data_IF_002570743706
#
_entry.id   IF_002570743706
#
_cell.length_a   1.000
_cell.length_b   1.000
_cell.length_c   1.000
_cell.angle_alpha   90.00
_cell.angle_beta   90.00
_cell.angle_gamma   90.00
#
_symmetry.space_group_name_H-M   'P 1'
#
loop_
_entity.id
_entity.type
_entity.pdbx_description
1 polymer ?
#
# COMPACT_ATOMS: atom_id res chain seq x y z
N UNK A 1 8.41 -25.62 -3.80
CA UNK A 1 7.23 -24.45 -2.94
C UNK A 1 6.86 -23.33 -3.95
N UNK A 2 5.77 -22.71 -3.07
CA UNK A 2 5.41 -21.84 -3.53
C UNK A 2 5.65 -20.54 -3.33
N UNK A 3 5.75 -20.03 -4.86
CA UNK A 3 6.41 -18.55 -4.72
C UNK A 3 5.05 -17.82 -5.07
N UNK A 4 5.73 -16.19 -5.14
CA UNK A 4 4.75 -15.20 -5.18
C UNK A 4 4.20 -15.07 -6.75
N UNK A 5 5.09 -15.31 -7.72
CA UNK A 5 3.96 -15.78 -9.49
C UNK A 5 3.23 -16.70 -9.60
N UNK A 6 3.04 -17.79 -8.55
CA UNK A 6 2.02 -18.60 -8.57
C UNK A 6 0.94 -18.17 -8.09
N UNK A 7 0.98 -17.78 -6.82
CA UNK A 7 -0.21 -16.70 -5.78
C UNK A 7 -1.22 -16.05 -7.22
N UNK A 8 -0.47 -14.89 -7.97
CA UNK A 8 -0.26 -14.02 -8.70
C UNK A 8 -0.95 -14.39 -10.27
N UNK A 9 -0.73 -15.42 -10.45
CA UNK A 9 -1.60 -16.08 -11.59
C UNK A 9 -2.66 -16.23 -11.16
N UNK A 10 -3.28 -16.79 -10.29
CA UNK A 10 -4.25 -17.24 -10.13
C UNK A 10 -5.44 -15.64 -9.20
N UNK A 11 -4.29 -15.38 -8.33
CA UNK A 11 -5.12 -13.97 -8.38
C UNK A 11 -5.34 -12.60 -8.77
N UNK A 12 -4.48 -12.91 -10.29
CA UNK A 12 -4.19 -12.00 -11.29
C UNK A 12 -3.10 -10.77 -10.66
N UNK A 13 -3.27 -9.58 -11.43
CA UNK A 13 -2.13 -8.94 -11.46
C UNK A 13 -2.67 -7.16 -11.71
N UNK A 14 -4.11 -7.12 -10.65
CA UNK A 14 -4.66 -5.64 -10.80
C UNK A 14 -4.59 -4.62 -9.92
N UNK A 15 -3.63 -3.89 -10.28
CA UNK A 15 -3.09 -2.96 -9.50
C UNK A 15 -3.74 -1.10 -9.38
N UNK A 16 -3.52 -1.25 -8.21
CA UNK A 16 -4.36 0.13 -8.10
C UNK A 16 -3.42 1.12 -7.83
N UNK A 17 -3.12 2.30 -8.12
CA UNK A 17 -2.41 3.27 -8.11
C UNK A 17 -2.50 4.40 -7.40
N UNK A 18 -2.35 5.11 -7.03
CA UNK A 18 -2.11 6.87 -6.42
C UNK A 18 -0.52 7.79 -6.51
N UNK A 19 -1.32 8.93 -6.87
CA UNK A 19 0.34 9.71 -6.84
C UNK A 19 0.73 10.40 -5.48
N UNK A 20 1.72 10.69 -4.75
CA UNK A 20 2.18 11.23 -4.11
C UNK A 20 1.57 12.49 -3.42
N UNK A 21 1.23 13.30 -4.70
CA UNK A 21 0.55 14.70 -4.63
C UNK A 21 -0.84 15.01 -4.93
N UNK A 22 -1.18 13.58 -4.80
CA UNK A 22 -3.18 13.67 -4.39
C UNK A 22 -3.58 13.64 -2.72
N UNK A 23 -4.38 14.06 -3.01
CA UNK A 23 -4.54 14.23 -1.15
C UNK A 23 -4.84 12.84 -0.72
N UNK A 24 -4.87 12.59 0.64
CA UNK A 24 -5.21 11.38 1.35
C UNK A 24 -7.09 11.31 1.25
N UNK A 25 -7.79 12.08 1.37
CA UNK A 25 -9.09 11.94 1.38
C UNK A 25 -9.36 11.23 -0.12
N UNK A 26 -9.11 12.09 -1.26
CA UNK A 26 -9.37 11.40 -2.86
C UNK A 26 -8.96 9.95 -2.35
N UNK A 27 -7.50 9.33 -2.20
CA UNK A 27 -7.16 8.44 -1.96
C UNK A 27 -7.78 7.12 -1.26
N UNK A 28 -8.60 7.83 0.30
CA UNK A 28 -9.63 7.16 0.89
C UNK A 28 -10.47 6.90 -0.16
N UNK A 29 -11.15 7.48 -0.75
CA UNK A 29 -12.30 7.47 -1.55
C UNK A 29 -12.22 6.56 -2.42
N UNK A 30 -11.09 6.69 -2.99
CA UNK A 30 -10.37 5.66 -3.74
C UNK A 30 -10.22 3.81 -3.56
N UNK A 31 -10.09 3.94 -2.00
CA UNK A 31 -9.67 2.65 -1.65
C UNK A 31 -11.14 1.99 -1.07
N UNK A 32 -12.47 2.97 -0.45
CA UNK A 32 -13.67 2.90 -0.25
C UNK A 32 -14.66 2.45 -1.71
N UNK A 33 -14.51 2.92 -2.59
CA UNK A 33 -14.76 2.94 -3.94
C UNK A 33 -14.14 1.52 -4.43
N UNK A 34 -13.10 0.99 -4.53
CA UNK A 34 -12.59 -0.13 -4.93
C UNK A 34 -12.74 -1.09 -3.85
N UNK A 35 -13.50 -0.91 -3.15
CA UNK A 35 -13.33 -2.61 -1.80
C UNK A 35 -11.18 -2.58 -1.58
N UNK A 36 -10.61 -1.68 -1.59
CA UNK A 36 -9.28 -2.42 -1.19
C UNK A 36 -8.67 -1.54 0.07
N UNK A 37 -7.41 -2.64 0.34
CA UNK A 37 -6.76 -1.80 1.88
C UNK A 37 -5.51 -1.59 1.67
N UNK A 38 -5.27 -1.08 0.49
CA UNK A 38 -3.78 -0.64 0.50
C UNK A 38 -3.66 -0.10 -1.57
N UNK A 39 -3.06 0.99 -1.37
CA UNK A 39 -2.63 1.48 -2.35
C UNK A 39 -1.17 2.03 -2.61
N UNK A 40 -0.64 1.39 -3.81
CA UNK A 40 0.57 1.46 -4.48
C UNK A 40 1.11 2.85 -4.87
N UNK A 41 1.81 3.54 -4.08
CA UNK A 41 2.06 4.86 -4.35
C UNK A 41 3.70 5.06 -5.96
N UNK A 42 3.04 5.92 -7.19
CA UNK A 42 3.93 5.71 -8.07
C UNK A 42 4.15 7.09 -8.49
N UNK A 43 5.09 7.35 -8.98
CA UNK A 43 5.53 8.51 -9.49
C UNK A 43 6.24 8.76 -10.60
N UNK A 44 6.29 9.13 -11.48
CA UNK A 44 7.05 9.10 -12.81
C UNK A 44 7.18 7.42 -13.09
N UNK A 45 6.46 6.77 -13.05
CA UNK A 45 6.42 5.09 -13.65
C UNK A 45 7.23 4.49 -12.27
N UNK A 46 7.73 5.16 -11.08
CA UNK A 46 8.60 4.24 -10.24
C UNK A 46 7.70 4.23 -8.83
N UNK A 47 7.63 3.00 -8.10
CA UNK A 47 7.35 2.62 -6.78
C UNK A 47 7.88 4.12 -5.85
N UNK A 48 7.20 4.38 -5.32
CA UNK A 48 7.92 5.42 -3.96
C UNK A 48 7.04 5.56 -2.58
N UNK A 49 5.66 4.50 -2.31
CA UNK A 49 5.52 4.03 -1.25
C UNK A 49 4.38 3.28 -1.44
N UNK A 50 3.85 3.31 -0.24
CA UNK A 50 2.94 2.45 0.10
C UNK A 50 1.45 3.41 1.04
N UNK A 51 0.18 3.35 0.65
CA UNK A 51 -0.86 3.82 1.49
C UNK A 51 -1.47 2.41 2.10
N UNK A 52 -1.86 1.93 3.20
CA UNK A 52 -2.88 1.20 3.70
C UNK A 52 -3.43 1.93 4.92
N UNK A 53 -4.35 1.38 5.49
CA UNK A 53 -5.34 1.40 6.25
C UNK A 53 -4.55 1.84 7.46
N UNK A 54 -3.43 1.34 7.59
CA UNK A 54 -2.35 1.71 9.27
C UNK A 54 -2.29 3.39 8.93
N UNK A 55 -1.64 3.30 7.74
CA UNK A 55 -1.07 4.97 7.34
C UNK A 55 -2.23 6.42 7.34
N UNK A 56 -3.23 5.44 6.90
CA UNK A 56 -4.64 6.37 6.75
C UNK A 56 -4.65 6.69 8.37
N UNK A 57 -4.85 5.82 9.17
CA UNK A 57 -5.16 5.90 10.77
C UNK A 57 -4.46 6.51 11.37
N UNK A 58 -3.31 6.33 11.26
CA UNK A 58 -2.10 7.11 11.85
C UNK A 58 -1.96 8.62 11.64
N UNK A 59 -2.73 8.85 10.27
CA UNK A 59 -2.74 10.66 9.88
C UNK A 59 -3.85 10.65 10.22
N UNK A 60 -5.07 9.96 10.83
CA UNK A 60 -5.84 10.64 11.58
C UNK A 60 -5.63 10.91 12.69
N UNK A 61 -5.51 10.24 13.52
CA UNK A 61 -4.73 10.33 14.96
C UNK A 61 -3.89 11.56 15.18
N UNK A 62 -2.89 11.84 13.98
CA UNK A 62 -2.02 12.86 13.80
C UNK A 62 -2.81 14.46 13.75
N UNK A 63 -3.89 14.38 13.54
CA UNK A 63 -4.82 15.24 12.69
C UNK A 63 -5.83 15.55 13.66
N UNK A 64 -6.04 14.62 14.62
CA UNK A 64 -6.57 14.98 15.74
C UNK A 64 -8.50 14.47 15.35
N UNK A 65 -8.43 13.49 14.45
CA UNK A 65 -9.50 12.64 14.42
C UNK A 65 -10.16 13.00 13.03
N UNK A 66 -8.86 13.19 11.84
CA UNK A 66 -9.77 13.79 10.80
C UNK A 66 -8.77 13.68 9.94
N UNK A 67 -8.90 13.13 8.24
CA UNK A 67 -8.06 13.05 7.73
C UNK A 67 -7.12 14.20 7.49
N UNK A 68 -7.72 15.45 7.30
CA UNK A 68 -7.23 16.84 7.45
C UNK A 68 -7.16 16.86 5.75
N UNK A 69 -6.45 17.69 5.18
CA UNK A 69 -5.34 18.18 3.97
C UNK A 69 -4.53 18.01 3.63
N UNK A 70 -4.05 16.84 4.54
CA UNK A 70 -2.51 16.15 3.70
C UNK A 70 -2.90 15.29 2.56
N UNK A 71 -1.38 15.48 2.02
CA UNK A 71 -1.09 14.81 1.03
C UNK A 71 -0.39 13.43 1.16
N UNK A 72 -0.73 12.03 0.14
CA UNK A 72 -0.67 10.82 0.15
C UNK A 72 0.94 11.01 0.21
N UNK A 73 1.90 11.61 -0.08
CA UNK A 73 3.25 11.95 0.39
C UNK A 73 3.54 12.13 1.76
N UNK A 74 2.61 12.70 2.76
CA UNK A 74 3.22 13.12 4.33
C UNK A 74 2.72 11.71 4.91
N UNK A 75 1.54 11.15 4.05
CA UNK A 75 0.78 9.73 4.85
C UNK A 75 1.40 8.65 4.49
N UNK A 76 2.28 8.12 3.40
CA UNK A 76 2.82 7.25 2.61
C UNK A 76 3.78 6.47 3.42
N UNK A 77 4.08 5.07 3.67
CA UNK A 77 5.71 4.88 3.60
C UNK A 77 6.00 4.67 2.81
N UNK A 78 7.07 5.38 3.15
CA UNK A 78 8.15 5.66 1.75
C UNK A 78 9.46 4.23 1.49
N UNK A 79 8.95 3.50 2.42
CA UNK A 79 9.95 2.39 2.35
C UNK A 79 9.25 0.82 2.46
N UNK A 80 8.60 0.98 1.20
CA UNK A 80 7.97 -0.34 1.61
C UNK A 80 8.77 -1.71 1.19
N UNK A 81 8.27 -2.34 2.20
CA UNK A 81 8.67 -4.22 1.76
C UNK A 81 8.36 -4.67 0.22
N UNK A 82 9.02 -5.06 0.00
CA UNK A 82 9.01 -5.69 -1.95
C UNK A 82 9.44 -6.93 -1.82
N UNK A 83 8.95 -7.49 -2.78
CA UNK A 83 9.33 -8.89 -3.30
C UNK A 83 9.53 -8.78 -4.77
N UNK A 84 10.08 -10.51 -5.14
CA UNK A 84 9.57 -10.89 -6.69
C UNK A 84 8.75 -11.68 -7.12
N UNK A 85 8.24 -11.95 -8.24
CA UNK A 85 7.60 -12.68 -8.23
C UNK A 85 7.91 -14.55 -7.87
N UNK A 86 9.69 -14.57 -8.24
CA UNK A 86 10.26 -15.81 -8.21
C UNK A 86 10.82 -16.16 -6.36
N UNK A 87 10.14 -14.97 -5.38
CA UNK A 87 10.15 -15.22 -3.69
C UNK A 87 9.28 -16.33 -3.40
N UNK A 88 9.68 -16.97 -2.87
CA UNK A 88 8.88 -18.30 -2.11
C UNK A 88 8.03 -17.12 -0.80
N UNK A 89 6.99 -18.02 -0.70
CA UNK A 89 5.44 -17.27 0.14
C UNK A 89 5.83 -17.18 1.29
N UNK A 90 7.09 -18.18 1.63
CA UNK A 90 6.97 -18.37 3.38
C UNK A 90 7.97 -17.35 3.17
N UNK A 91 8.82 -17.18 2.72
CA UNK A 91 9.99 -16.15 3.09
C UNK A 91 9.04 -14.50 2.60
N UNK A 92 7.82 -14.24 2.10
CA UNK A 92 6.93 -13.12 1.98
C UNK A 92 6.34 -13.19 3.53
N UNK A 93 5.96 -13.97 4.14
CA UNK A 93 4.92 -14.57 5.18
C UNK A 93 5.83 -14.05 6.64
N UNK A 94 6.91 -14.39 6.71
CA UNK A 94 8.04 -13.94 7.39
C UNK A 94 8.14 -12.84 7.39
N UNK A 95 8.92 -12.32 6.54
CA UNK A 95 8.78 -10.80 5.74
C UNK A 95 7.85 -9.63 6.71
N UNK A 96 6.56 -10.22 6.36
CA UNK A 96 5.19 -9.64 6.57
C UNK A 96 5.15 -9.48 8.40
N UNK A 97 5.37 -10.57 8.49
CA UNK A 97 5.17 -10.61 10.63
C UNK A 97 6.46 -9.85 10.96
N UNK A 98 7.53 -9.95 10.51
CA UNK A 98 8.76 -9.10 11.10
C UNK A 98 8.31 -7.56 11.23
N UNK A 99 7.70 -7.29 10.00
CA UNK A 99 7.13 -5.75 9.84
C UNK A 99 5.83 -5.63 10.28
N UNK A 100 4.85 -6.26 10.33
CA UNK A 100 3.48 -6.14 10.72
C UNK A 100 2.89 -5.57 10.04
N UNK A 101 3.10 -6.16 8.53
CA UNK A 101 2.45 -5.20 6.96
C UNK A 101 1.48 -6.45 6.64
N UNK A 102 0.42 -6.08 6.25
CA UNK A 102 -0.47 -6.70 5.98
C UNK A 102 -1.01 -6.96 4.44
#
# INVERSE_FOLDING_TARGET
MLKVSEILRVKGDTLYTASPDMPVSQAVQTMSEQDIGSLVIMEFGTLVGMLTFREVIRQIVKNGGQVGASLVRDAMDAQPMTCTGETDIDDVRRMMLERHAR
#
